data_IF_808236906074
#
_entry.id   IF_808236906074
#
_cell.length_a   1.000
_cell.length_b   1.000
_cell.length_c   1.000
_cell.angle_alpha   90.00
_cell.angle_beta   90.00
_cell.angle_gamma   90.00
#
_symmetry.space_group_name_H-M   'P 1'
#
loop_
_entity.id
_entity.type
_entity.pdbx_description
1 polymer ?
#
# COMPACT_ATOMS: atom_id res chain seq x y z
N UNK A 1 -17.33 -6.89 -1.17
CA UNK A 1 -15.73 -6.60 -1.89
C UNK A 1 -15.50 -5.08 -2.10
N UNK A 2 -14.11 -4.84 -1.68
CA UNK A 2 -13.61 -3.55 -1.79
C UNK A 2 -12.69 -3.58 -2.41
N UNK A 3 -12.62 -2.08 -3.00
CA UNK A 3 -11.80 -1.76 -4.02
C UNK A 3 -10.81 -1.38 -3.06
N UNK A 4 -9.78 -2.03 -3.15
CA UNK A 4 -8.43 -1.67 -2.54
C UNK A 4 -7.46 -2.22 -3.29
N UNK A 5 -6.34 -1.69 -3.52
CA UNK A 5 -5.10 -2.13 -4.00
C UNK A 5 -4.43 -3.36 -3.53
N UNK A 6 -4.46 -4.30 -4.67
CA UNK A 6 -3.87 -5.51 -3.87
C UNK A 6 -2.34 -5.36 -4.11
N UNK A 7 -1.61 -4.30 -4.96
CA UNK A 7 -0.11 -4.56 -5.01
C UNK A 7 -0.02 -2.68 -4.06
N UNK A 8 1.33 -3.10 -3.88
CA UNK A 8 1.89 -1.80 -3.01
C UNK A 8 3.53 -1.58 -3.11
N UNK A 9 3.93 -0.29 -3.59
CA UNK A 9 4.83 -0.39 -4.01
C UNK A 9 6.20 0.38 -2.67
N UNK A 10 7.19 0.20 -2.52
CA UNK A 10 8.02 0.04 -1.69
C UNK A 10 8.60 1.43 -1.91
N UNK A 11 8.67 2.39 -0.23
CA UNK A 11 9.30 3.66 -0.62
C UNK A 11 10.44 3.37 -1.35
N UNK A 12 11.23 2.68 -0.45
CA UNK A 12 13.03 2.38 -0.47
C UNK A 12 13.27 1.57 -1.26
N UNK A 13 12.48 0.94 -1.84
CA UNK A 13 13.83 0.45 -3.40
C UNK A 13 12.49 0.04 -4.48
N UNK A 14 11.67 0.92 -4.41
CA UNK A 14 10.62 1.12 -5.77
C UNK A 14 10.22 -0.23 -6.10
N UNK A 15 9.90 -1.83 -6.00
CA UNK A 15 9.91 -2.60 -6.02
C UNK A 15 8.02 -2.55 -5.72
N UNK A 16 7.22 -3.56 -6.49
CA UNK A 16 5.98 -3.71 -6.14
C UNK A 16 5.75 -4.76 -5.88
N UNK A 17 5.03 -5.20 -4.87
CA UNK A 17 4.75 -6.37 -3.73
C UNK A 17 3.31 -6.64 -3.47
N UNK A 18 2.64 -7.52 -3.50
CA UNK A 18 0.87 -7.98 -3.01
C UNK A 18 1.15 -7.83 -1.59
N UNK A 19 -0.05 -7.00 -1.54
CA UNK A 19 -0.52 -7.01 0.31
C UNK A 19 -0.64 -8.29 0.73
N UNK A 20 -1.26 -8.87 0.19
CA UNK A 20 -1.99 -9.80 0.52
C UNK A 20 -0.96 -11.13 1.49
N UNK A 21 0.01 -11.08 1.08
CA UNK A 21 1.21 -11.61 1.06
C UNK A 21 2.61 -11.19 1.80
N UNK A 22 2.09 -10.28 2.69
CA UNK A 22 3.49 -9.01 2.66
C UNK A 22 3.03 -9.34 4.62
N UNK A 23 4.43 -9.71 5.36
CA UNK A 23 4.53 -9.66 6.12
C UNK A 23 4.18 -8.17 6.79
N UNK A 24 2.98 -7.93 7.88
CA UNK A 24 3.10 -6.70 8.74
C UNK A 24 4.19 -6.51 10.06
N UNK A 25 4.73 -5.37 9.90
CA UNK A 25 5.75 -5.10 11.15
C UNK A 25 4.71 -4.89 12.32
N UNK A 26 5.29 -5.92 13.45
CA UNK A 26 4.49 -5.49 14.71
C UNK A 26 4.93 -3.91 15.19
N UNK A 27 6.04 -3.34 15.22
CA UNK A 27 6.42 -2.07 15.74
C UNK A 27 5.62 -0.87 14.94
N UNK A 28 5.79 -0.83 13.59
CA UNK A 28 5.42 0.55 12.94
C UNK A 28 3.52 0.25 12.10
N UNK A 29 3.51 -1.19 12.43
CA UNK A 29 1.96 -1.44 11.56
C UNK A 29 2.24 -1.25 10.08
N UNK A 30 2.97 -1.58 9.31
CA UNK A 30 3.86 -1.26 8.04
C UNK A 30 3.92 -2.75 7.39
N UNK A 31 3.45 -2.87 6.03
CA UNK A 31 3.80 -4.33 5.23
C UNK A 31 5.57 -3.94 4.80
N UNK A 32 6.34 -5.11 5.56
CA UNK A 32 7.68 -5.48 5.10
C UNK A 32 7.41 -5.10 3.49
N UNK A 33 8.46 -4.81 2.58
CA UNK A 33 8.90 -4.94 1.57
C UNK A 33 9.35 -6.52 1.26
N UNK A 34 9.24 -7.22 0.43
CA UNK A 34 9.17 -9.05 0.02
C UNK A 34 10.70 -9.14 -0.35
N UNK A 35 11.17 -7.82 -0.77
CA UNK A 35 13.06 -7.45 -1.51
C UNK A 35 13.78 -7.00 -0.84
N UNK A 36 13.65 -5.70 0.10
CA UNK A 36 14.29 -5.46 0.81
C UNK A 36 13.96 -5.46 2.09
N UNK A 37 13.29 -6.02 2.63
CA UNK A 37 12.41 -6.04 4.22
C UNK A 37 12.69 -4.57 4.85
N UNK A 38 12.41 -3.39 4.24
CA UNK A 38 12.44 -2.31 4.54
C UNK A 38 10.64 -1.84 4.93
N UNK A 39 10.56 -1.31 6.18
CA UNK A 39 9.64 -0.80 6.55
C UNK A 39 9.23 0.16 7.48
N UNK A 40 8.23 0.81 7.87
CA UNK A 40 8.36 2.41 8.49
C UNK A 40 9.49 2.69 9.61
N UNK A 41 10.10 1.63 10.25
CA UNK A 41 11.13 1.77 10.94
C UNK A 41 12.50 1.74 10.43
N UNK A 42 12.40 1.85 9.41
CA UNK A 42 13.81 2.31 8.74
C UNK A 42 13.85 4.04 8.22
N UNK A 43 12.84 4.27 8.37
CA UNK A 43 12.97 5.85 8.69
C UNK A 43 12.23 6.95 9.15
N UNK A 44 12.68 8.40 9.16
CA UNK A 44 12.00 8.97 10.41
C UNK A 44 10.74 8.89 10.57
N UNK A 45 10.05 9.39 11.63
CA UNK A 45 8.40 9.98 11.66
C UNK A 45 7.68 10.74 10.84
N UNK A 46 8.43 11.29 10.27
CA UNK A 46 8.19 12.92 9.48
C UNK A 46 8.06 12.49 7.77
N UNK A 47 9.11 11.52 7.91
CA UNK A 47 9.43 10.32 6.80
C UNK A 47 7.86 9.42 6.10
N UNK A 48 8.16 8.94 7.26
CA UNK A 48 6.48 8.03 7.76
C UNK A 48 5.20 8.32 7.44
N UNK A 49 4.79 9.28 7.76
CA UNK A 49 4.18 10.31 7.81
C UNK A 49 3.80 10.94 6.73
N UNK A 50 4.46 11.44 5.46
CA UNK A 50 4.55 12.01 4.14
C UNK A 50 4.11 10.24 3.13
N UNK A 51 4.96 9.60 3.50
CA UNK A 51 4.17 8.22 3.27
C UNK A 51 2.84 7.33 3.52
N UNK A 52 2.83 7.20 4.35
CA UNK A 52 0.88 7.41 4.81
C UNK A 52 0.22 8.15 4.02
N UNK A 53 0.57 9.78 4.03
CA UNK A 53 -0.47 10.91 3.60
C UNK A 53 -0.51 9.91 2.02
N UNK A 54 0.63 10.15 1.39
CA UNK A 54 0.27 9.88 -0.50
C UNK A 54 -0.09 7.98 -0.26
N UNK A 55 -0.27 6.88 0.15
CA UNK A 55 -0.88 6.02 0.17
C UNK A 55 -2.24 6.45 0.63
N UNK A 56 -2.77 6.63 1.22
CA UNK A 56 -3.94 7.64 1.74
C UNK A 56 -4.96 8.12 0.77
N UNK A 57 -4.31 9.20 0.30
CA UNK A 57 -4.47 9.77 -0.97
C UNK A 57 -4.74 9.05 -2.33
N UNK A 58 -4.07 8.07 -2.51
CA UNK A 58 -4.24 7.02 -3.37
C UNK A 58 -5.25 6.09 -3.17
N UNK A 59 -5.45 5.33 -2.47
CA UNK A 59 -6.48 4.77 -1.51
C UNK A 59 -7.69 5.34 -1.58
N UNK A 60 -8.22 6.69 -1.30
CA UNK A 60 -9.14 7.26 -1.44
C UNK A 60 -9.35 7.85 -2.30
N UNK A 61 -8.46 8.23 -3.63
CA UNK A 61 -8.67 8.23 -5.12
C UNK A 61 -9.24 7.45 -6.15
N UNK A 62 -8.81 5.54 -5.49
CA UNK A 62 -9.25 4.46 -5.72
C UNK A 62 -10.66 4.19 -5.39
N UNK A 63 -10.94 4.61 -3.97
CA UNK A 63 -12.11 4.23 -3.49
C UNK A 63 -12.89 4.76 -4.39
N UNK A 64 -12.88 6.56 -4.23
CA UNK A 64 -14.05 7.47 -4.96
C UNK A 64 -14.21 6.98 -6.69
N UNK A 65 -13.27 6.52 -7.51
CA UNK A 65 -13.57 5.91 -8.81
C UNK A 65 -13.20 4.90 -9.15
N UNK A 66 -13.49 3.79 -8.03
CA UNK A 66 -13.95 2.54 -8.37
C UNK A 66 -15.41 2.49 -8.78
N UNK A 67 -15.43 2.31 -10.56
CA UNK A 67 -16.58 1.57 -10.90
C UNK A 67 -16.65 0.10 -10.40
N UNK A 68 -18.50 -0.35 -10.08
CA UNK A 68 -18.22 -1.83 -10.42
C UNK A 68 -18.98 -1.80 -12.08
N UNK A 69 -18.04 -2.83 -12.82
CA UNK A 69 -19.01 -3.18 -13.62
C UNK A 69 -19.77 -3.99 -14.07
N UNK A 70 -20.19 -4.75 -12.86
CA UNK A 70 -21.36 -5.40 -12.88
C UNK A 70 -20.71 -6.83 -13.29
N UNK A 71 -19.57 -7.62 -13.86
CA UNK A 71 -18.58 -8.69 -14.16
C UNK A 71 -17.53 -9.33 -12.75
N UNK A 72 -17.40 -8.55 -11.35
CA UNK A 72 -16.92 -8.92 -10.51
C UNK A 72 -15.67 -8.93 -10.46
N UNK A 73 -14.89 -8.30 -11.86
CA UNK A 73 -13.76 -8.28 -12.36
C UNK A 73 -13.78 -6.56 -11.87
N UNK A 74 -13.13 -5.24 -10.52
CA UNK A 74 -13.11 -4.45 -10.48
C UNK A 74 -12.11 -3.76 -11.42
N UNK A 75 -12.19 -3.49 -12.36
CA UNK A 75 -10.78 -3.06 -13.10
C UNK A 75 -9.99 -1.15 -12.72
N UNK A 76 -9.64 -1.42 -12.44
CA UNK A 76 -8.32 0.05 -12.75
C UNK A 76 -8.07 0.31 -14.01
#
# INVERSE_FOLDING_TARGET
>A
MSCRPKKKVCFSCEEWFHQNNAILCEKCNQYKCSKCNACGCSVSKDILLAVRAMEKTYERWIEENCYNDGNGANKW
#
